data_IF_803881357457
#
_entry.id   IF_803881357457
#
_cell.length_a   1.000
_cell.length_b   1.000
_cell.length_c   1.000
_cell.angle_alpha   90.00
_cell.angle_beta   90.00
_cell.angle_gamma   90.00
#
_symmetry.space_group_name_H-M   'P 1'
#
loop_
_entity.id
_entity.type
_entity.pdbx_description
1 polymer ?
#
# COMPACT_ATOMS: atom_id res chain seq x y z
N UNK A 1 28.61 13.83 10.34
CA UNK A 1 28.95 12.48 9.65
C UNK A 1 29.47 11.95 11.22
N UNK A 2 28.68 11.06 10.87
CA UNK A 2 29.20 9.16 12.18
C UNK A 2 30.99 9.51 12.15
N UNK A 3 31.55 9.16 13.44
CA UNK A 3 33.22 9.24 12.94
C UNK A 3 33.17 7.76 12.00
N UNK A 4 33.99 6.96 11.07
CA UNK A 4 33.83 6.32 10.64
C UNK A 4 34.02 4.26 11.39
N UNK A 5 34.53 4.71 12.14
CA UNK A 5 34.54 3.43 12.94
C UNK A 5 32.40 3.00 13.80
N UNK A 6 31.73 4.35 13.68
CA UNK A 6 30.16 4.02 13.92
C UNK A 6 29.48 4.05 12.54
N UNK A 7 29.95 4.15 11.75
CA UNK A 7 29.13 4.45 10.26
C UNK A 7 28.64 3.38 10.12
N UNK A 8 29.30 2.11 10.24
CA UNK A 8 28.24 0.80 9.69
C UNK A 8 27.14 0.59 10.97
N UNK A 9 27.40 0.99 12.30
CA UNK A 9 26.23 0.58 13.32
C UNK A 9 25.09 1.60 12.90
N UNK A 10 25.36 3.21 12.37
CA UNK A 10 24.63 3.96 11.62
C UNK A 10 23.47 3.77 10.57
N UNK A 11 24.61 3.13 9.42
CA UNK A 11 23.79 1.97 8.70
C UNK A 11 22.67 1.52 8.56
N UNK A 12 22.94 0.68 9.46
CA UNK A 12 22.14 -0.42 10.01
C UNK A 12 20.76 0.04 10.94
N UNK A 13 20.86 0.60 12.01
CA UNK A 13 19.81 1.46 11.95
C UNK A 13 18.79 1.89 11.42
N UNK A 14 19.42 2.85 10.26
CA UNK A 14 18.47 3.27 9.24
C UNK A 14 17.79 2.60 8.19
N UNK A 15 18.63 1.37 8.03
CA UNK A 15 18.08 0.32 7.20
C UNK A 15 16.75 -0.16 8.17
N UNK A 16 17.04 -0.91 9.16
CA UNK A 16 15.82 -1.22 10.36
C UNK A 16 14.70 -0.41 10.27
N UNK A 17 14.93 0.70 10.03
CA UNK A 17 14.19 1.79 10.17
C UNK A 17 13.07 2.28 9.05
N UNK A 18 13.66 1.89 7.69
CA UNK A 18 13.04 1.88 6.52
C UNK A 18 12.45 0.48 6.43
N UNK A 19 12.93 -0.24 6.89
CA UNK A 19 12.30 -2.14 6.58
C UNK A 19 11.14 -1.79 7.42
N UNK A 20 11.12 -1.85 8.96
CA UNK A 20 9.85 -1.30 9.71
C UNK A 20 9.14 -0.60 9.41
N UNK A 21 9.36 0.54 8.96
CA UNK A 21 8.54 1.84 8.53
C UNK A 21 7.72 1.30 7.67
N UNK A 22 8.22 0.66 6.45
CA UNK A 22 7.57 0.09 5.35
C UNK A 22 6.39 -1.06 5.86
N UNK A 23 6.92 -1.77 6.34
CA UNK A 23 6.19 -3.19 7.07
C UNK A 23 4.81 -2.36 7.32
N UNK A 24 4.88 -1.56 8.81
CA UNK A 24 4.12 -0.62 9.66
C UNK A 24 3.30 -0.36 8.83
N UNK A 25 3.70 0.87 7.88
CA UNK A 25 3.22 1.42 6.63
C UNK A 25 1.95 0.70 6.08
N UNK A 26 2.06 -0.51 5.64
CA UNK A 26 1.80 -1.29 4.50
C UNK A 26 0.90 -2.10 5.50
N UNK A 27 0.91 -2.71 6.93
CA UNK A 27 0.09 -3.07 7.92
C UNK A 27 -1.05 -2.33 8.03
N UNK A 28 -0.73 -1.32 8.32
CA UNK A 28 -2.22 0.48 8.99
C UNK A 28 -2.75 0.21 8.05
N UNK A 29 -2.31 0.61 7.19
CA UNK A 29 -3.40 0.73 5.58
C UNK A 29 -4.36 -0.15 4.67
N UNK A 30 -2.93 -1.29 4.60
CA UNK A 30 -4.11 -2.62 4.62
C UNK A 30 -5.50 -3.10 5.50
N UNK A 31 -5.03 -2.71 6.64
CA UNK A 31 -6.27 -2.61 7.57
C UNK A 31 -6.98 -1.62 7.57
N UNK A 32 -7.35 -0.20 7.21
CA UNK A 32 -7.79 0.47 6.95
C UNK A 32 -8.72 0.50 5.68
N UNK A 33 -8.13 -0.13 4.98
CA UNK A 33 -9.10 -0.35 3.85
C UNK A 33 -9.48 -1.57 3.58
N UNK A 34 -9.02 -2.72 4.47
CA UNK A 34 -10.23 -3.48 4.62
C UNK A 34 -11.34 -3.38 5.57
N UNK A 35 -11.46 -2.56 6.95
CA UNK A 35 -12.44 -1.81 7.88
C UNK A 35 -13.31 -1.13 6.47
N UNK A 36 -13.00 -0.21 5.86
CA UNK A 36 -13.72 0.49 5.19
C UNK A 36 -14.37 -0.37 4.06
N UNK A 37 -13.47 -1.49 3.51
CA UNK A 37 -14.26 -2.15 2.45
C UNK A 37 -15.58 -2.59 3.28
N UNK A 38 -15.31 -3.69 4.50
CA UNK A 38 -16.50 -4.24 5.38
C UNK A 38 -17.50 -3.12 5.74
N UNK A 39 -17.35 -2.00 6.31
CA UNK A 39 -18.18 -1.48 6.30
C UNK A 39 -19.20 -0.44 5.31
N UNK A 40 -18.73 -0.58 3.80
CA UNK A 40 -19.27 -0.25 2.18
C UNK A 40 -19.76 -0.98 2.01
N UNK A 41 -19.63 -2.44 1.56
CA UNK A 41 -20.19 -3.98 1.47
C UNK A 41 -21.55 -3.90 2.50
N UNK A 42 -21.55 -4.02 3.57
CA UNK A 42 -22.21 -4.34 4.54
C UNK A 42 -23.60 -4.18 3.83
N UNK A 43 -24.29 -3.06 3.77
CA UNK A 43 -25.66 -3.18 3.37
C UNK A 43 -26.34 -3.53 1.98
N UNK A 44 -25.23 -4.03 1.08
CA UNK A 44 -25.31 -5.05 -0.16
C UNK A 44 -25.29 -6.53 0.17
N UNK A 45 -25.19 -7.07 1.87
CA UNK A 45 -24.76 -8.26 2.28
C UNK A 45 -26.46 -8.66 3.13
N UNK A 46 -26.97 -7.69 2.92
CA UNK A 46 -28.60 -8.01 3.79
C UNK A 46 -29.54 -9.27 2.80
N UNK A 47 -29.25 -9.94 1.69
CA UNK A 47 -29.94 -10.62 1.57
C UNK A 47 -29.32 -12.11 1.59
N UNK A 48 -28.15 -12.11 2.10
CA UNK A 48 -27.77 -13.49 2.71
C UNK A 48 -27.81 -13.89 3.38
N UNK A 49 -27.82 -15.47 4.28
CA UNK A 49 -28.09 -15.15 5.26
C UNK A 49 -27.18 -14.52 6.62
N UNK A 50 -28.39 -14.25 7.65
CA UNK A 50 -27.00 -14.10 8.81
C UNK A 50 -25.29 -14.37 9.10
N UNK A 51 -25.48 -16.14 9.35
CA UNK A 51 -24.76 -16.39 9.46
C UNK A 51 -22.82 -16.55 8.92
N UNK A 52 -23.57 -16.05 7.42
CA UNK A 52 -22.39 -16.24 6.29
C UNK A 52 -22.25 -14.65 5.85
N UNK A 53 -22.25 -13.64 6.23
CA UNK A 53 -22.50 -12.06 6.39
C UNK A 53 -21.39 -11.14 6.55
N UNK A 54 -21.14 -11.95 7.86
CA UNK A 54 -19.52 -11.70 8.63
C UNK A 54 -18.40 -12.14 7.44
N UNK A 55 -18.77 -13.32 7.09
CA UNK A 55 -17.39 -13.75 6.44
C UNK A 55 -17.14 -13.31 5.01
N UNK A 56 -18.58 -13.40 4.41
CA UNK A 56 -18.60 -12.14 2.87
C UNK A 56 -18.26 -10.43 2.90
N UNK A 57 -18.16 -10.62 4.14
CA UNK A 57 -17.74 -8.82 4.27
C UNK A 57 -16.40 -8.72 4.16
N UNK A 58 -15.30 -9.88 4.17
CA UNK A 58 -13.82 -9.80 5.33
C UNK A 58 -13.14 -9.56 4.07
N UNK A 59 -13.45 -9.97 2.49
CA UNK A 59 -12.71 -9.94 0.78
C UNK A 59 -13.70 -9.64 -0.14
N UNK A 60 -13.34 -9.67 -1.56
CA UNK A 60 -14.09 -9.70 -2.34
C UNK A 60 -14.17 -11.56 -2.61
N UNK A 61 -12.95 -11.72 -2.50
CA UNK A 61 -12.66 -13.54 -2.75
C UNK A 61 -13.80 -14.22 -1.30
N UNK A 62 -13.67 -13.96 -0.07
CA UNK A 62 -14.85 -14.71 0.81
C UNK A 62 -16.17 -14.45 0.53
N UNK A 63 -16.76 -13.27 -0.16
CA UNK A 63 -17.94 -13.29 -1.06
C UNK A 63 -17.88 -13.84 -1.80
N UNK A 64 -16.93 -14.57 -2.75
CA UNK A 64 -17.17 -15.78 -4.47
C UNK A 64 -17.58 -16.66 -3.33
N UNK A 65 -16.76 -17.50 -1.99
CA UNK A 65 -16.62 -18.41 -1.57
C UNK A 65 -17.91 -18.43 -0.84
N UNK A 66 -18.48 -18.21 -0.31
CA UNK A 66 -19.91 -17.75 0.34
C UNK A 66 -21.16 -17.71 -1.18
N UNK A 67 -21.08 -17.29 -1.94
CA UNK A 67 -21.80 -17.10 -2.84
C UNK A 67 -21.39 -18.51 -3.98
N UNK A 68 -20.74 -19.07 -3.83
CA UNK A 68 -20.28 -20.56 -4.61
C UNK A 68 -21.06 -21.35 -3.71
N UNK A 69 -20.87 -22.06 -2.21
CA UNK A 69 -21.44 -22.11 -1.43
C UNK A 69 -23.35 -22.11 -1.72
N UNK A 70 -23.40 -20.84 -1.27
CA UNK A 70 -25.00 -20.73 -1.36
C UNK A 70 -25.32 -20.96 -2.88
N UNK A 71 -24.63 -21.27 -3.76
CA UNK A 71 -25.37 -21.84 -5.03
C UNK A 71 -25.32 -24.01 -5.26
N UNK A 72 -24.56 -23.90 -4.32
CA UNK A 72 -25.31 -25.61 -3.98
C UNK A 72 -26.04 -25.85 -3.47
N UNK A 73 -26.88 -24.49 -2.29
CA UNK A 73 -28.08 -25.20 -1.76
C UNK A 73 -29.27 -24.47 -2.28
N UNK A 74 -29.21 -23.00 -2.45
CA UNK A 74 -30.02 -22.45 -3.42
C UNK A 74 -28.95 -21.91 -4.28
N UNK A 75 -29.30 -22.20 -5.44
CA UNK A 75 -28.90 -21.48 -6.81
C UNK A 75 -29.52 -20.10 -7.03
N UNK A 76 -30.86 -20.34 -6.62
CA UNK A 76 -31.78 -19.05 -7.21
C UNK A 76 -31.36 -17.98 -6.36
N UNK A 77 -31.28 -18.31 -5.04
CA UNK A 77 -30.80 -16.95 -4.38
C UNK A 77 -29.55 -16.32 -4.26
N UNK A 78 -28.14 -17.35 -5.20
CA UNK A 78 -26.91 -17.34 -5.63
C UNK A 78 -27.15 -16.80 -6.44
N UNK A 79 -27.96 -16.33 -7.86
CA UNK A 79 -27.83 -16.09 -8.99
C UNK A 79 -28.68 -14.81 -8.68
N UNK A 80 -29.32 -14.63 -7.83
CA UNK A 80 -29.94 -13.17 -7.17
C UNK A 80 -28.60 -11.92 -6.74
N UNK A 81 -27.75 -12.78 -5.42
CA UNK A 81 -26.89 -12.60 -4.96
C UNK A 81 -25.51 -12.10 -5.92
N UNK A 82 -25.27 -13.11 -6.70
CA UNK A 82 -24.51 -12.88 -7.74
C UNK A 82 -24.61 -11.27 -8.68
N UNK A 83 -25.80 -11.70 -9.18
CA UNK A 83 -26.11 -10.05 -10.27
C UNK A 83 -25.74 -8.78 -9.25
N UNK A 84 -26.45 -8.72 -7.90
CA UNK A 84 -25.95 -7.82 -7.01
C UNK A 84 -24.58 -7.62 -6.73
N UNK A 85 -23.67 -8.53 -6.80
CA UNK A 85 -22.09 -8.75 -6.38
C UNK A 85 -21.53 -8.79 -7.65
N UNK A 86 -22.03 -8.77 -8.79
CA UNK A 86 -21.09 -9.59 -10.02
C UNK A 86 -22.07 -8.81 -11.56
N UNK A 87 -21.92 -7.52 -11.34
CA UNK A 87 -22.41 -6.59 -12.35
C UNK A 87 -22.47 -7.06 -13.45
N UNK A 88 -23.06 -6.86 -14.42
CA UNK A 88 -22.79 -6.97 -15.92
C UNK A 88 -21.57 -6.22 -16.34
N UNK A 89 -21.15 -6.49 -17.69
CA UNK A 89 -20.09 -5.83 -17.88
C UNK A 89 -20.66 -4.00 -18.19
N UNK A 90 -20.26 -3.48 -17.17
CA UNK A 90 -20.22 -1.80 -17.92
C UNK A 90 -21.17 -0.91 -16.17
N UNK A 91 -21.37 -1.63 -15.13
CA UNK A 91 -21.34 -0.97 -13.96
C UNK A 91 -20.44 -1.70 -12.76
N UNK A 92 -20.15 -0.51 -12.53
CA UNK A 92 -19.07 -1.28 -10.51
C UNK A 92 -20.25 -1.48 -10.40
N UNK A 93 -19.85 -2.99 -9.66
CA UNK A 93 -20.65 -3.53 -8.35
C UNK A 93 -20.56 -3.33 -7.50
N UNK A 94 -21.35 -3.30 -6.70
CA UNK A 94 -21.58 -2.91 -4.79
C UNK A 94 -20.09 -3.26 -4.04
N UNK A 95 -19.17 -4.23 -4.77
CA UNK A 95 -17.86 -4.90 -3.89
C UNK A 95 -16.68 -4.03 -4.68
N UNK A 96 -17.40 -3.80 -5.74
CA UNK A 96 -16.20 -2.45 -6.48
C UNK A 96 -16.17 -1.18 -6.16
N UNK A 97 -17.56 -0.71 -5.78
CA UNK A 97 -17.86 0.71 -4.91
C UNK A 97 -17.65 0.46 -3.46
N UNK A 98 -17.47 -0.46 -3.02
CA UNK A 98 -17.21 -0.89 -1.51
C UNK A 98 -15.63 -0.90 -1.29
N UNK A 99 -15.12 -1.34 -2.77
CA UNK A 99 -13.37 -1.37 -2.81
C UNK A 99 -12.75 -0.14 -2.82
N UNK A 100 -13.60 0.68 -3.77
CA UNK A 100 -13.08 2.01 -3.90
C UNK A 100 -13.23 2.74 -3.16
N UNK A 101 -14.84 3.06 -2.07
CA UNK A 101 -14.56 3.77 -0.79
C UNK A 101 -13.62 3.73 0.02
N UNK A 102 -13.37 2.54 0.08
CA UNK A 102 -12.20 2.21 1.42
C UNK A 102 -10.67 2.77 0.33
N UNK A 103 -10.69 2.34 -0.94
CA UNK A 103 -9.25 3.23 -1.00
C UNK A 103 -9.22 4.45 -0.97
N UNK A 104 -10.22 5.19 -1.40
CA UNK A 104 -10.49 6.72 -1.04
C UNK A 104 -10.31 7.10 0.11
N UNK A 105 -11.31 6.35 1.25
CA UNK A 105 -10.59 6.79 2.90
C UNK A 105 -9.16 7.05 2.83
N UNK A 106 -8.55 5.38 2.58
CA UNK A 106 -7.05 5.32 3.09
C UNK A 106 -6.42 6.31 2.05
N UNK A 107 -6.66 6.43 0.66
CA UNK A 107 -5.65 7.48 0.16
C UNK A 107 -5.83 9.04 1.03
N UNK A 108 -7.22 9.63 1.22
CA UNK A 108 -7.28 10.64 2.60
C UNK A 108 -6.11 10.51 3.65
N UNK A 109 -6.32 9.52 4.43
CA UNK A 109 -5.44 9.09 5.62
C UNK A 109 -3.97 9.09 4.87
N UNK A 110 -3.25 8.65 3.64
CA UNK A 110 -2.42 8.53 3.39
C UNK A 110 -1.70 9.94 3.02
N UNK A 111 -2.74 10.90 2.62
CA UNK A 111 -2.59 12.39 2.41
C UNK A 111 -2.02 13.31 3.50
N UNK A 112 -2.98 13.07 4.50
CA UNK A 112 -2.51 13.55 5.57
C UNK A 112 -1.67 13.24 6.41
N UNK A 113 -0.95 11.99 6.04
CA UNK A 113 0.09 11.28 6.87
C UNK A 113 1.36 12.20 5.80
N UNK A 114 1.40 11.94 4.59
CA UNK A 114 2.32 12.91 3.85
C UNK A 114 2.76 14.48 4.21
N UNK A 115 1.44 15.14 4.05
CA UNK A 115 1.05 16.68 4.23
C UNK A 115 1.82 16.55 5.72
N UNK A 116 1.64 16.19 6.90
CA UNK A 116 2.07 16.43 8.29
C UNK A 116 3.62 15.76 8.13
N UNK A 117 4.16 15.08 7.15
CA UNK A 117 5.52 14.62 7.51
C UNK A 117 6.29 15.87 6.48
N UNK A 118 5.74 16.75 5.63
CA UNK A 118 5.99 18.10 4.86
C UNK A 118 5.83 18.75 5.54
N UNK A 119 5.10 18.77 6.99
CA UNK A 119 4.76 20.19 7.54
C UNK A 119 6.34 20.57 8.39
N UNK A 120 6.41 18.93 8.76
CA UNK A 120 7.41 18.99 9.62
C UNK A 120 8.67 19.05 9.40
N UNK A 121 9.67 18.75 7.78
CA UNK A 121 10.14 19.04 7.23
C UNK A 121 10.55 20.26 6.68
N UNK A 122 9.15 21.12 6.30
CA UNK A 122 9.64 22.56 6.11
C UNK A 122 9.36 23.31 7.40
N UNK A 123 9.23 22.57 8.60
CA UNK A 123 9.57 23.52 9.12
C UNK A 123 10.51 23.44 10.57
N UNK A 124 11.24 22.33 10.39
CA UNK A 124 12.43 21.74 11.61
C UNK A 124 13.89 21.63 10.76
N UNK A 125 13.79 21.30 9.04
CA UNK A 125 14.66 21.12 8.38
C UNK A 125 15.58 22.37 7.77
N UNK A 126 16.57 22.84 8.59
CA UNK A 126 17.27 24.43 7.54
C UNK A 126 17.91 24.48 6.26
N UNK A 127 17.52 24.79 5.59
CA UNK A 127 18.16 24.88 4.22
C UNK A 127 19.89 24.97 4.02
N UNK A 128 20.17 23.64 3.77
CA UNK A 128 21.84 24.28 3.61
C UNK A 128 21.57 24.10 1.98
N UNK A 129 22.25 25.08 1.42
CA UNK A 129 22.59 24.62 0.12
C UNK A 129 23.66 23.71 -0.25
N UNK A 130 23.25 23.00 -1.42
CA UNK A 130 24.36 21.88 -1.30
C UNK A 130 24.94 22.18 -2.57
N UNK A 131 26.21 22.98 -2.46
CA UNK A 131 27.47 23.33 -3.22
C UNK A 131 28.20 21.95 -3.63
N UNK A 132 27.52 21.23 -4.62
CA UNK A 132 28.11 20.04 -5.48
C UNK A 132 29.24 20.39 -6.16
N UNK A 133 30.16 20.28 -5.22
CA UNK A 133 31.71 20.01 -5.78
C UNK A 133 31.72 18.62 -7.14
N UNK A 134 31.45 18.29 -7.94
CA UNK A 134 31.91 17.41 -8.66
C UNK A 134 33.41 17.81 -9.02
N UNK A 135 33.73 17.45 -8.37
CA UNK A 135 35.92 16.95 -8.28
C UNK A 135 35.59 15.89 -9.32
N UNK A 136 35.81 16.73 -10.72
CA UNK A 136 36.13 15.86 -11.96
C UNK A 136 37.49 14.50 -11.38
N UNK A 137 37.50 13.38 -11.15
CA UNK A 137 38.71 12.67 -11.76
C UNK A 137 39.06 12.52 -12.97
N UNK A 138 40.11 13.45 -12.97
CA UNK A 138 40.65 13.51 -14.21
C UNK A 138 40.83 11.83 -14.76
N UNK A 139 40.92 11.39 -15.83
CA UNK A 139 41.37 9.99 -16.30
C UNK A 139 42.68 10.11 -16.19
N UNK A 140 43.09 8.90 -15.53
CA UNK A 140 44.49 7.98 -15.57
C UNK A 140 45.12 7.86 -16.78
N UNK A 141 46.22 8.93 -17.00
CA UNK A 141 46.80 9.19 -17.89
C UNK A 141 47.46 7.72 -18.36
N UNK A 142 47.39 6.67 -19.15
CA UNK A 142 47.82 5.38 -20.02
C UNK A 142 49.73 5.96 -20.10
N UNK A 143 50.52 5.20 -19.20
CA UNK A 143 51.82 5.68 -19.57
C UNK A 143 52.22 4.50 -20.92
N UNK A 144 52.03 5.65 -22.45
CA UNK A 144 52.49 5.30 -23.60
C UNK A 144 54.08 5.61 -23.24
N UNK A 145 54.48 4.41 -24.02
CA UNK A 145 55.82 4.52 -24.34
C UNK A 145 57.08 3.76 -23.64
N UNK A 146 57.77 2.76 -23.56
CA UNK A 146 58.85 2.49 -24.22
C UNK A 146 60.51 3.32 -23.59
N UNK A 147 61.25 2.70 -23.07
CA UNK A 147 62.92 2.68 -23.54
C UNK A 147 63.74 2.34 -22.40
N UNK A 148 64.36 1.74 -22.55
CA UNK A 148 65.66 1.18 -21.89
C UNK A 148 65.77 0.27 -20.56
N UNK A 149 66.48 -0.94 -20.83
CA UNK A 149 67.38 -1.21 -21.31
C UNK A 149 67.65 -2.88 -21.34
#
# INVERSE_FOLDING_TARGET
>A
SLPPENAGAGAAVNNTTRQVSGALGIAVFGTVLQVMYARAIQPSLVFLPESVRDQASRSIGDTYVVLRGLAETDPAAAQKAGQEFLCEAGQACAAGQAYLTGVHVTAVIAACFALAGAAVVLRYLPRKGMAVSYTRSAPDSEPSALSAE
#
